data_IF_195017681218
#
_entry.id   IF_195017681218
#
_cell.length_a   1.000
_cell.length_b   1.000
_cell.length_c   1.000
_cell.angle_alpha   90.00
_cell.angle_beta   90.00
_cell.angle_gamma   90.00
#
_symmetry.space_group_name_H-M   'P 1'
#
loop_
_entity.id
_entity.type
_entity.pdbx_description
1 polymer ?
#
# COMPACT_ATOMS: atom_id res chain seq x y z
N UNK A 1 7.80 14.69 -2.44
CA UNK A 1 7.64 15.10 -1.56
C UNK A 1 6.83 14.10 -0.98
N UNK A 2 5.71 13.93 -1.15
CA UNK A 2 4.72 12.69 -0.94
C UNK A 2 5.08 11.14 -0.29
N UNK A 3 6.24 11.19 -1.31
CA UNK A 3 7.09 9.43 -1.58
C UNK A 3 7.66 9.55 -0.33
N UNK A 4 8.70 10.39 0.01
CA UNK A 4 9.49 10.40 1.04
C UNK A 4 9.25 10.97 2.51
N UNK A 5 7.74 11.11 2.50
CA UNK A 5 6.66 11.08 3.82
C UNK A 5 6.17 9.73 4.10
N UNK A 6 5.77 9.05 2.96
CA UNK A 6 4.82 8.03 3.22
C UNK A 6 6.24 7.21 3.39
N UNK A 7 7.35 7.31 3.09
CA UNK A 7 8.66 6.22 3.56
C UNK A 7 8.90 5.90 4.93
N UNK A 8 8.93 7.75 5.38
CA UNK A 8 8.95 8.19 6.57
C UNK A 8 8.28 7.15 7.95
N UNK A 9 6.83 7.01 7.30
CA UNK A 9 5.65 6.75 7.75
C UNK A 9 5.84 5.21 8.11
N UNK A 10 6.43 4.50 7.05
CA UNK A 10 6.25 3.16 7.42
C UNK A 10 7.18 2.50 7.94
N UNK A 11 8.17 2.70 7.50
CA UNK A 11 9.50 3.11 7.94
C UNK A 11 10.07 1.90 9.32
N UNK A 12 8.94 2.60 10.44
CA UNK A 12 9.29 1.82 11.78
C UNK A 12 8.54 0.43 11.53
N UNK A 13 6.83 0.63 10.62
CA UNK A 13 6.32 -0.41 10.55
C UNK A 13 7.35 -1.24 9.91
N UNK A 14 7.73 -1.38 8.60
CA UNK A 14 8.90 -2.25 7.96
C UNK A 14 9.88 -2.82 8.74
N UNK A 15 10.18 -2.07 9.52
CA UNK A 15 11.23 -2.83 10.56
C UNK A 15 10.77 -3.60 11.85
N UNK A 16 9.61 -3.38 12.20
CA UNK A 16 8.84 -4.57 13.25
C UNK A 16 8.27 -5.77 12.77
N UNK A 17 7.95 -5.74 11.26
CA UNK A 17 8.07 -6.71 10.40
C UNK A 17 8.89 -7.53 10.16
N UNK A 18 10.31 -6.67 9.63
CA UNK A 18 11.55 -7.35 9.47
C UNK A 18 11.48 -8.01 10.69
N UNK A 19 11.86 -7.71 12.16
CA UNK A 19 12.44 -8.25 13.11
C UNK A 19 11.60 -9.15 13.91
N UNK A 20 10.29 -9.24 13.44
CA UNK A 20 9.33 -10.22 14.22
C UNK A 20 9.29 -11.38 12.89
N UNK A 21 9.70 -11.69 11.73
CA UNK A 21 9.87 -12.53 10.67
C UNK A 21 10.96 -13.16 11.60
N UNK A 22 12.16 -12.43 11.48
CA UNK A 22 13.76 -12.64 11.96
C UNK A 22 13.72 -13.88 12.93
N UNK A 23 12.76 -13.22 14.00
CA UNK A 23 12.24 -14.03 15.68
C UNK A 23 11.13 -15.01 14.86
N UNK A 24 10.67 -16.05 13.84
CA UNK A 24 10.31 -16.88 13.34
C UNK A 24 8.40 -16.42 13.68
N UNK A 25 8.17 -15.61 14.02
CA UNK A 25 7.13 -14.74 14.42
C UNK A 25 5.82 -14.44 13.00
N UNK A 26 6.03 -15.28 11.69
CA UNK A 26 5.43 -15.01 10.61
C UNK A 26 4.46 -14.15 10.56
N UNK A 27 3.53 -15.30 11.44
CA UNK A 27 2.09 -14.76 11.28
C UNK A 27 1.46 -13.53 12.37
N UNK A 28 2.62 -13.26 13.05
CA UNK A 28 2.31 -11.86 13.52
C UNK A 28 2.90 -10.98 12.67
N UNK A 29 3.92 -11.12 11.86
CA UNK A 29 4.39 -9.95 11.42
C UNK A 29 3.49 -9.40 10.05
N UNK A 30 2.77 -10.82 9.16
CA UNK A 30 1.62 -10.15 8.62
C UNK A 30 0.09 -9.95 8.55
N UNK A 31 0.05 -10.40 10.17
CA UNK A 31 -1.05 -9.54 11.16
C UNK A 31 -0.94 -7.84 10.89
N UNK A 32 0.34 -7.60 11.66
CA UNK A 32 0.70 -6.13 11.46
C UNK A 32 0.65 -5.45 10.08
N UNK A 33 1.43 -5.91 8.97
CA UNK A 33 1.17 -5.82 7.73
C UNK A 33 0.08 -5.22 7.32
N UNK A 34 -0.90 -6.39 7.08
CA UNK A 34 -2.56 -6.05 6.77
C UNK A 34 -3.18 -5.07 7.59
N UNK A 35 -3.33 -5.29 8.99
CA UNK A 35 -3.66 -4.33 9.75
C UNK A 35 -2.90 -2.97 9.53
N UNK A 36 -2.00 -2.59 9.46
CA UNK A 36 -1.63 -1.16 9.13
C UNK A 36 -2.40 -0.68 8.03
N UNK A 37 -2.12 -1.43 7.13
CA UNK A 37 -2.57 -0.95 5.87
C UNK A 37 -4.33 -0.92 5.40
N UNK A 38 -5.02 -1.83 6.24
CA UNK A 38 -6.25 -1.29 6.66
C UNK A 38 -6.51 -0.08 7.82
N UNK A 39 -5.94 -0.14 8.80
CA UNK A 39 -6.07 1.33 8.98
C UNK A 39 -5.62 2.29 8.79
N UNK A 40 -4.64 2.15 7.84
CA UNK A 40 -4.36 3.68 7.29
C UNK A 40 -5.72 3.95 5.73
N UNK A 41 -6.54 2.82 5.04
CA UNK A 41 -6.95 3.06 4.49
C UNK A 41 -8.74 3.43 5.36
N UNK A 42 -8.76 2.87 6.19
CA UNK A 42 -10.25 3.62 6.96
C UNK A 42 -10.37 4.61 7.61
N UNK A 43 -9.50 4.25 8.90
CA UNK A 43 -9.10 5.32 9.91
C UNK A 43 -8.41 6.75 9.28
N UNK A 44 -7.07 6.20 8.78
CA UNK A 44 -6.69 7.86 8.23
C UNK A 44 -7.06 8.52 7.35
N UNK A 45 -7.28 8.07 5.79
CA UNK A 45 -8.00 8.58 4.92
C UNK A 45 -9.20 8.99 4.98
N UNK A 46 -10.36 8.44 6.26
CA UNK A 46 -11.52 8.57 6.42
C UNK A 46 -11.74 9.68 7.54
N UNK A 47 -10.81 9.33 8.28
CA UNK A 47 -10.80 10.91 9.33
C UNK A 47 -10.11 11.97 8.96
N UNK A 48 -9.28 11.74 7.90
CA UNK A 48 -8.63 12.79 7.17
C UNK A 48 -9.70 13.52 6.26
N UNK A 49 -11.01 13.14 5.71
CA UNK A 49 -11.82 13.68 4.83
C UNK A 49 -12.45 14.40 5.40
N UNK A 50 -12.82 13.67 6.74
CA UNK A 50 -13.78 13.98 7.70
C UNK A 50 -13.19 15.17 8.31
N UNK A 51 -12.40 15.60 8.48
CA UNK A 51 -11.54 16.70 9.29
C UNK A 51 -11.64 17.90 8.29
N UNK A 52 -10.60 17.63 7.51
CA UNK A 52 -10.68 18.83 6.22
C UNK A 52 -10.35 18.15 4.56
N UNK A 53 -11.61 18.23 3.73
CA UNK A 53 -12.37 17.81 2.66
C UNK A 53 -11.34 18.41 1.92
N UNK A 54 -10.42 17.70 1.42
CA UNK A 54 -9.24 17.91 0.23
C UNK A 54 -10.02 17.70 -1.15
N UNK A 55 -10.17 18.38 -2.00
CA UNK A 55 -10.05 18.19 -2.94
C UNK A 55 -8.83 17.16 -4.01
N UNK A 56 -9.06 16.45 -4.69
CA UNK A 56 -7.64 15.58 -5.48
C UNK A 56 -7.16 16.36 -6.06
N UNK A 57 -5.73 16.65 -6.18
CA UNK A 57 -5.65 17.46 -6.82
C UNK A 57 -5.06 17.01 -8.66
N UNK A 58 -5.59 17.98 -9.15
CA UNK A 58 -5.57 17.35 -10.97
C UNK A 58 -4.80 17.57 -11.46
N UNK A 59 -3.43 17.13 -11.10
CA UNK A 59 -1.99 17.54 -11.57
C UNK A 59 -1.93 16.97 -12.84
N UNK A 60 -2.22 15.83 -13.30
CA UNK A 60 -1.81 15.20 -14.40
C UNK A 60 -3.07 14.33 -14.86
N UNK A 61 -3.94 14.85 -15.70
CA UNK A 61 -4.86 14.42 -17.02
C UNK A 61 -4.43 13.39 -17.45
N UNK A 62 -5.06 11.83 -17.83
CA UNK A 62 -4.80 10.97 -18.65
C UNK A 62 -5.64 10.86 -19.30
N UNK A 63 -6.28 11.03 -20.61
CA UNK A 63 -7.86 11.16 -21.63
C UNK A 63 -8.80 11.87 -20.51
N UNK A 64 -8.57 13.03 -20.37
CA UNK A 64 -9.80 13.97 -19.64
C UNK A 64 -10.09 13.70 -17.79
N UNK A 65 -9.63 12.88 -17.37
CA UNK A 65 -10.05 12.22 -16.00
C UNK A 65 -8.19 12.44 -15.34
N UNK A 66 -8.63 12.35 -14.17
CA UNK A 66 -7.51 12.70 -13.07
C UNK A 66 -6.99 11.05 -13.24
N UNK A 67 -5.79 11.34 -13.55
CA UNK A 67 -4.78 9.90 -13.36
C UNK A 67 -4.49 9.53 -11.83
N UNK A 68 -4.37 10.10 -10.69
CA UNK A 68 -5.04 9.79 -9.44
C UNK A 68 -5.90 9.05 -9.21
N UNK A 69 -6.90 9.25 -9.58
CA UNK A 69 -8.02 8.22 -9.66
C UNK A 69 -8.52 7.07 -10.52
N UNK A 70 -7.48 7.07 -11.76
CA UNK A 70 -7.76 6.19 -12.71
C UNK A 70 -6.96 5.37 -12.61
N UNK A 71 -5.68 5.34 -12.00
CA UNK A 71 -4.48 4.59 -11.92
C UNK A 71 -3.96 4.04 -10.44
N UNK A 72 -4.07 5.46 -9.71
CA UNK A 72 -3.63 4.80 -8.32
C UNK A 72 -4.49 4.25 -7.59
N UNK A 73 -5.96 4.73 -7.25
CA UNK A 73 -6.81 3.75 -6.59
C UNK A 73 -6.97 2.49 -6.96
N UNK A 74 -6.97 2.16 -8.29
CA UNK A 74 -7.57 0.39 -8.56
C UNK A 74 -6.47 -0.02 -8.27
N UNK A 75 -4.78 0.57 -8.60
CA UNK A 75 -4.03 -0.52 -8.49
C UNK A 75 -3.92 -0.33 -6.84
N UNK A 76 -4.29 0.77 -6.11
CA UNK A 76 -4.08 0.49 -4.83
C UNK A 76 -4.99 -0.66 -4.07
N UNK A 77 -6.14 -0.60 -4.51
CA UNK A 77 -7.15 -1.72 -4.44
C UNK A 77 -7.09 -3.31 -4.60
N UNK A 78 -6.03 -3.18 -5.35
CA UNK A 78 -5.82 -4.46 -6.73
C UNK A 78 -4.88 -5.06 -5.50
N UNK A 79 -3.33 -4.66 -5.12
CA UNK A 79 -2.69 -4.97 -4.17
C UNK A 79 -2.59 -5.03 -3.28
N UNK A 80 -4.50 -4.37 -2.83
CA UNK A 80 -4.40 -4.90 -0.70
C UNK A 80 -5.29 -5.93 -1.28
N UNK A 81 -6.11 -6.64 -2.00
CA UNK A 81 -6.95 -7.53 -2.40
C UNK A 81 -5.80 -8.77 -2.45
N UNK A 82 -4.79 -8.40 -3.50
CA UNK A 82 -3.59 -9.50 -3.67
C UNK A 82 -3.08 -9.83 -2.16
N UNK A 83 -2.40 -9.12 -1.48
CA UNK A 83 -1.51 -9.40 -0.01
C UNK A 83 -3.01 -9.80 0.86
N UNK A 84 -4.06 -9.35 1.29
CA UNK A 84 -5.26 -9.53 2.16
C UNK A 84 -5.68 -11.01 1.71
N UNK A 85 -6.10 -11.38 0.44
CA UNK A 85 -7.29 -12.77 0.30
C UNK A 85 -6.36 -13.76 0.52
N UNK A 86 -4.88 -13.99 0.02
CA UNK A 86 -4.54 -15.17 0.06
C UNK A 86 -4.11 -15.53 1.62
N UNK A 87 -3.25 -13.96 2.51
CA UNK A 87 -2.94 -13.83 3.51
C UNK A 87 -3.97 -14.92 4.74
N UNK A 88 -5.78 -14.39 4.50
CA UNK A 88 -6.71 -14.72 4.96
C UNK A 88 -6.80 -16.22 4.25
N UNK A 89 -6.76 -16.60 3.39
CA UNK A 89 -6.96 -17.71 2.92
C UNK A 89 -6.16 -19.24 3.77
N UNK A 90 -4.77 -18.90 3.50
CA UNK A 90 -3.96 -19.87 3.85
C UNK A 90 -2.70 -19.35 5.16
N UNK A 91 -3.38 -18.15 5.80
CA UNK A 91 -2.42 -17.92 6.94
C UNK A 91 -0.88 -17.64 6.78
N UNK A 92 -0.26 -17.33 5.48
CA UNK A 92 1.22 -17.32 4.94
C UNK A 92 1.59 -16.53 3.67
N UNK A 93 1.55 -16.16 3.09
CA UNK A 93 2.19 -15.41 2.09
C UNK A 93 3.72 -16.70 1.38
N UNK A 94 3.55 -16.45 0.40
CA UNK A 94 4.75 -17.35 -0.38
C UNK A 94 5.60 -16.75 -0.47
N UNK A 95 6.83 -16.60 -1.19
CA UNK A 95 8.07 -16.48 -1.47
C UNK A 95 7.67 -15.46 -3.30
N UNK A 96 6.80 -16.72 -4.23
CA UNK A 96 6.25 -15.95 -5.41
C UNK A 96 5.58 -14.48 -5.24
N UNK A 97 4.41 -14.75 -4.34
CA UNK A 97 3.51 -13.47 -4.17
C UNK A 97 4.32 -12.33 -3.30
N UNK A 98 5.61 -12.64 -2.93
CA UNK A 98 6.33 -11.60 -2.01
C UNK A 98 7.00 -11.14 -3.29
N UNK A 99 7.45 -11.80 -4.31
CA UNK A 99 8.43 -11.31 -5.80
C UNK A 99 7.57 -10.57 -6.81
N UNK A 100 5.89 -10.74 -6.78
CA UNK A 100 5.25 -10.88 -7.76
C UNK A 100 4.36 -9.12 -6.87
N UNK A 101 4.33 -9.04 -5.98
CA UNK A 101 4.24 -7.53 -5.29
C UNK A 101 5.04 -6.54 -5.63
N UNK A 102 6.70 -7.01 -5.35
CA UNK A 102 7.67 -6.27 -5.68
C UNK A 102 7.67 -5.37 -6.80
N UNK A 103 7.37 -6.62 -8.05
CA UNK A 103 7.46 -6.14 -9.44
C UNK A 103 6.45 -5.46 -9.66
N UNK A 104 5.12 -5.51 -9.13
CA UNK A 104 4.01 -4.24 -9.34
C UNK A 104 4.17 -3.13 -8.78
N UNK A 105 5.11 -2.99 -7.80
CA UNK A 105 5.17 -1.64 -7.05
C UNK A 105 6.35 -0.94 -7.81
N UNK A 106 7.61 -2.13 -8.39
CA UNK A 106 8.73 -1.60 -9.29
C UNK A 106 8.10 -1.17 -10.41
N UNK A 107 6.97 -1.53 -11.21
CA UNK A 107 6.17 -0.98 -12.56
C UNK A 107 5.59 0.35 -12.33
N UNK A 108 4.81 -0.29 -10.79
CA UNK A 108 3.76 1.06 -10.44
C UNK A 108 4.61 2.76 -10.42
N UNK A 109 6.07 2.38 -9.62
CA UNK A 109 7.10 3.69 -9.41
C UNK A 109 7.78 3.90 -10.94
N UNK A 110 8.24 2.80 -11.98
CA UNK A 110 8.28 3.34 -13.10
C UNK A 110 7.49 4.00 -14.00
N UNK A 111 5.65 3.81 -13.84
CA UNK A 111 5.24 4.86 -14.70
C UNK A 111 4.99 6.25 -14.08
N UNK A 112 4.82 6.33 -12.87
CA UNK A 112 4.91 7.31 -12.06
C UNK A 112 5.51 8.09 -12.43
N UNK A 113 6.88 7.98 -12.30
CA UNK A 113 8.72 8.67 -12.60
C UNK A 113 8.24 9.13 -14.32
N UNK A 114 8.04 8.64 -15.00
CA UNK A 114 7.78 8.60 -16.67
C UNK A 114 6.86 9.68 -17.00
N UNK A 115 5.76 9.75 -16.37
CA UNK A 115 4.50 10.75 -16.37
C UNK A 115 4.80 11.61 -15.89
#
# INVERSE_FOLDING_TARGET
ALTFVALGTSLPELVTAITSLAKGHGSLSLGNVIGANVFNLVLVSGMSITVSPFSIPQNSTIMGINSSLVMDLPVMFAVMILLTVPALLKGRLSRWQGVLLLCIYAAFCAVQFAM
#
